data_IF_414128259079
#
_entry.id   IF_414128259079
#
_cell.length_a   1.000
_cell.length_b   1.000
_cell.length_c   1.000
_cell.angle_alpha   90.00
_cell.angle_beta   90.00
_cell.angle_gamma   90.00
#
_symmetry.space_group_name_H-M   'P 1'
#
loop_
_entity.id
_entity.type
_entity.pdbx_description
1 polymer ?
#
# COMPACT_ATOMS: atom_id res chain seq x y z
N UNK A 1 -34.24 23.86 9.86
CA UNK A 1 -32.96 23.14 10.22
C UNK A 1 -32.19 23.03 8.98
N UNK A 2 -30.61 23.45 9.47
CA UNK A 2 -29.59 23.61 8.47
C UNK A 2 -29.56 21.72 7.54
N UNK A 3 -29.40 21.06 7.04
CA UNK A 3 -29.32 19.95 6.53
C UNK A 3 -27.64 19.76 6.12
N UNK A 4 -26.97 19.25 6.91
CA UNK A 4 -25.83 19.34 6.85
C UNK A 4 -25.20 18.62 5.73
N UNK A 5 -24.05 18.93 4.66
CA UNK A 5 -23.62 18.37 3.14
C UNK A 5 -23.12 17.55 3.79
N UNK A 6 -22.60 16.84 4.62
CA UNK A 6 -21.53 15.85 4.78
C UNK A 6 -22.56 14.55 4.97
N UNK A 7 -22.50 13.43 4.01
CA UNK A 7 -22.92 12.14 4.58
C UNK A 7 -22.11 11.66 5.57
N UNK A 8 -22.62 10.37 6.60
CA UNK A 8 -21.86 9.47 6.83
C UNK A 8 -20.88 9.94 6.50
N UNK A 9 -18.99 9.65 7.48
CA UNK A 9 -17.88 9.49 7.14
C UNK A 9 -17.98 8.17 7.22
N UNK A 10 -17.10 7.47 5.78
CA UNK A 10 -16.61 6.45 5.31
C UNK A 10 -16.29 5.49 6.31
N UNK A 11 -16.82 4.69 7.28
CA UNK A 11 -15.87 3.91 8.26
C UNK A 11 -14.56 3.64 7.81
N UNK A 12 -13.40 3.97 7.21
CA UNK A 12 -12.44 2.90 6.39
C UNK A 12 -11.63 1.97 7.41
N UNK A 13 -12.24 0.84 8.05
CA UNK A 13 -11.59 0.44 9.35
C UNK A 13 -10.49 -0.28 8.73
N UNK A 14 -9.47 -0.32 9.07
CA UNK A 14 -8.17 -0.75 8.88
C UNK A 14 -8.28 -2.25 8.93
N UNK A 15 -7.82 -3.44 8.05
CA UNK A 15 -8.14 -4.96 7.76
C UNK A 15 -6.37 -4.66 8.70
N UNK A 16 -6.36 -5.87 9.55
CA UNK A 16 -4.93 -6.32 9.95
C UNK A 16 -4.90 -7.83 9.20
N UNK A 17 -3.73 -7.52 9.00
CA UNK A 17 -3.50 -9.12 7.94
C UNK A 17 -1.82 -9.14 8.55
N UNK A 18 -1.57 -10.91 8.61
CA UNK A 18 0.01 -10.98 8.83
C UNK A 18 0.34 -11.60 7.57
N UNK A 19 1.62 -11.61 7.41
CA UNK A 19 2.26 -11.86 6.78
C UNK A 19 3.51 -12.88 6.46
N UNK A 20 3.96 -13.82 6.06
CA UNK A 20 5.35 -14.68 6.58
C UNK A 20 5.80 -14.45 4.87
N UNK A 21 7.21 -13.76 5.25
CA UNK A 21 8.09 -13.41 3.73
C UNK A 21 8.95 -14.16 3.72
N UNK A 22 9.33 -14.96 2.61
CA UNK A 22 10.95 -15.45 2.19
C UNK A 22 12.19 -14.17 2.82
N UNK A 23 13.05 -15.21 3.60
CA UNK A 23 14.54 -14.04 4.45
C UNK A 23 15.01 -13.83 3.45
N UNK A 24 15.32 -13.84 1.68
CA UNK A 24 15.99 -12.86 1.04
C UNK A 24 15.19 -12.11 0.45
N UNK A 25 13.86 -11.76 0.10
CA UNK A 25 12.55 -11.05 0.20
C UNK A 25 12.79 -9.95 1.48
N UNK A 26 12.95 -10.45 2.85
CA UNK A 26 12.60 -8.99 3.47
C UNK A 26 14.25 -8.63 3.69
N UNK A 27 15.42 -9.48 3.73
CA UNK A 27 16.84 -8.64 3.31
C UNK A 27 16.40 -7.77 2.03
N UNK A 28 16.18 -7.78 0.89
CA UNK A 28 16.09 -7.04 -0.23
C UNK A 28 14.88 -5.70 0.02
N UNK A 29 14.05 -6.36 0.97
CA UNK A 29 13.09 -4.99 1.01
C UNK A 29 13.92 -4.25 2.59
N UNK A 30 14.89 -4.71 2.72
CA UNK A 30 15.59 -4.19 4.14
C UNK A 30 16.60 -2.78 3.25
N UNK A 31 17.49 -3.63 2.09
CA UNK A 31 18.46 -2.81 0.96
C UNK A 31 18.01 -1.74 0.86
N UNK A 32 16.30 -2.12 0.52
CA UNK A 32 15.34 -0.73 -0.39
C UNK A 32 14.90 0.25 0.25
N UNK A 33 14.68 0.02 1.70
CA UNK A 33 14.73 0.84 2.51
C UNK A 33 16.04 1.80 3.12
N UNK A 34 16.71 1.43 3.06
CA UNK A 34 18.27 1.67 3.34
C UNK A 34 18.48 2.83 2.22
N UNK A 35 18.47 2.65 0.63
CA UNK A 35 18.66 3.03 -0.53
C UNK A 35 17.57 4.39 -0.47
N UNK A 36 16.16 4.11 0.04
CA UNK A 36 15.34 4.93 -0.59
C UNK A 36 15.41 6.33 0.53
N UNK A 37 15.68 5.91 2.14
CA UNK A 37 15.60 6.68 3.45
C UNK A 37 17.17 8.00 2.57
N UNK A 38 18.54 7.14 2.81
CA UNK A 38 19.80 7.71 1.61
C UNK A 38 18.97 9.02 0.44
N UNK A 39 18.45 8.50 -1.01
CA UNK A 39 18.41 9.25 -1.61
C UNK A 39 17.26 10.68 -0.82
N UNK A 40 16.41 10.16 0.18
CA UNK A 40 15.39 11.21 0.90
C UNK A 40 16.24 11.83 1.87
N UNK A 41 17.53 11.82 2.13
CA UNK A 41 18.63 12.18 2.95
C UNK A 41 17.57 12.08 4.38
N UNK A 42 17.15 10.91 4.54
CA UNK A 42 16.58 10.53 5.74
C UNK A 42 17.13 9.39 6.58
N UNK A 43 16.73 9.13 7.47
CA UNK A 43 17.25 7.68 8.39
C UNK A 43 16.51 6.53 7.23
N UNK A 44 17.13 5.03 7.43
CA UNK A 44 16.54 4.25 6.86
C UNK A 44 15.22 3.83 7.74
N UNK A 45 14.16 3.69 6.41
CA UNK A 45 12.35 3.40 7.27
C UNK A 45 12.35 2.06 7.63
N UNK A 46 11.26 1.72 8.59
CA UNK A 46 11.15 0.01 8.86
C UNK A 46 10.68 -0.55 7.46
N UNK A 47 11.72 -1.27 6.77
CA UNK A 47 11.22 -2.42 5.23
C UNK A 47 9.64 -2.60 5.80
N UNK A 48 9.04 -2.79 6.75
CA UNK A 48 7.49 -3.57 6.72
C UNK A 48 6.59 -2.07 6.41
N UNK A 49 7.16 -0.85 6.57
CA UNK A 49 6.27 0.16 6.48
C UNK A 49 6.45 0.19 4.63
N UNK A 50 7.20 -0.35 3.91
CA UNK A 50 7.42 -0.33 2.74
C UNK A 50 6.00 -1.16 1.79
N UNK A 51 5.41 -2.29 2.55
CA UNK A 51 4.86 -3.15 2.23
C UNK A 51 3.07 -2.54 1.62
N UNK A 52 2.91 -1.71 1.97
CA UNK A 52 1.79 -1.13 2.01
C UNK A 52 1.52 -0.30 0.74
N UNK A 53 2.28 0.80 0.45
CA UNK A 53 2.84 1.33 -0.35
C UNK A 53 2.75 0.63 -1.73
N UNK A 54 3.88 0.26 -1.48
CA UNK A 54 4.33 -1.13 -2.83
C UNK A 54 3.01 -1.68 -3.38
N UNK A 55 2.02 -2.15 -2.28
CA UNK A 55 0.84 -2.90 -2.83
C UNK A 55 0.09 -1.79 -3.55
N UNK A 56 -0.34 -0.81 -2.91
CA UNK A 56 -1.14 -0.14 -3.21
C UNK A 56 -0.93 0.67 -4.55
N UNK A 57 0.88 0.97 -5.06
CA UNK A 57 0.90 1.30 -6.58
C UNK A 57 0.91 -0.26 -6.89
N UNK A 58 1.06 -0.63 -6.72
CA UNK A 58 1.06 -2.42 -7.73
C UNK A 58 -0.24 -2.52 -8.54
N UNK A 59 -1.11 -2.05 -7.65
CA UNK A 59 -2.78 -2.67 -7.48
C UNK A 59 -3.07 -1.11 -8.35
N UNK A 60 -2.83 -0.09 -8.31
CA UNK A 60 -3.41 1.06 -8.97
C UNK A 60 -2.73 1.05 -10.08
N UNK A 61 -1.28 0.49 -10.77
CA UNK A 61 -0.90 0.30 -11.88
C UNK A 61 -0.76 -0.69 -13.04
N UNK A 62 -1.10 -1.95 -12.41
CA UNK A 62 -2.07 -2.72 -13.15
C UNK A 62 -2.85 -2.71 -14.11
N UNK A 63 -2.73 -2.54 -15.27
CA UNK A 63 -3.92 -2.32 -16.75
C UNK A 63 -4.70 -4.04 -16.68
N UNK A 64 -3.82 -4.69 -16.64
CA UNK A 64 -4.33 -6.39 -16.38
C UNK A 64 -5.10 -6.53 -15.76
N UNK A 65 -4.96 -6.42 -14.33
CA UNK A 65 -5.99 -6.51 -12.97
C UNK A 65 -7.03 -5.37 -13.40
N UNK A 66 -6.80 -3.91 -13.88
CA UNK A 66 -8.16 -2.70 -14.08
C UNK A 66 -8.98 -3.90 -14.78
N UNK A 67 -8.55 -3.88 -16.12
CA UNK A 67 -9.85 -4.72 -17.08
C UNK A 67 -10.10 -5.67 -16.65
N UNK A 68 -9.55 -6.64 -16.19
CA UNK A 68 -10.06 -7.95 -15.24
C UNK A 68 -11.29 -7.65 -13.82
N UNK A 69 -11.18 -6.61 -13.65
CA UNK A 69 -11.72 -6.15 -12.63
C UNK A 69 -12.83 -5.21 -13.04
N UNK A 70 -13.08 -4.63 -14.17
CA UNK A 70 -13.90 -4.31 -14.84
C UNK A 70 -14.67 -5.52 -15.36
N UNK A 71 -14.65 -6.29 -15.81
CA UNK A 71 -15.07 -7.58 -16.78
C UNK A 71 -15.86 -8.04 -15.44
N UNK A 72 -15.41 -8.48 -14.29
CA UNK A 72 -16.35 -8.78 -13.10
C UNK A 72 -17.32 -8.16 -12.04
N UNK A 73 -17.52 -6.70 -12.98
CA UNK A 73 -18.83 -5.94 -12.32
C UNK A 73 -19.83 -5.61 -13.42
N UNK A 74 -19.53 -6.11 -14.49
CA UNK A 74 -20.56 -6.17 -15.68
C UNK A 74 -21.52 -7.40 -15.69
#
# INVERSE_FOLDING_TARGET
MAKLKLGPIADDKPVKVTVELPAPLHRDLSRYAEILGRDAGQPPTDPVRLIVPMLERFIATDRGFARAKQELKG
#
